data_IF_489236393174
#
_entry.id   IF_489236393174
#
_cell.length_a   1.000
_cell.length_b   1.000
_cell.length_c   1.000
_cell.angle_alpha   90.00
_cell.angle_beta   90.00
_cell.angle_gamma   90.00
#
_symmetry.space_group_name_H-M   'P 1'
#
loop_
_entity.id
_entity.type
_entity.pdbx_description
1 polymer ?
#
# COMPACT_ATOMS: atom_id res chain seq x y z
N UNK A 1 -4.64 -21.72 7.39
CA UNK A 1 -5.34 -21.01 7.08
C UNK A 1 -4.56 -20.36 5.89
N UNK A 2 -5.70 -20.26 5.28
CA UNK A 2 -5.27 -19.31 3.43
C UNK A 2 -5.58 -18.25 4.05
N UNK A 3 -4.60 -17.07 3.59
CA UNK A 3 -5.05 -16.07 3.65
C UNK A 3 -5.58 -15.12 2.17
N UNK A 4 -6.36 -15.01 2.50
CA UNK A 4 -6.79 -14.45 1.45
C UNK A 4 -5.74 -12.99 0.58
N UNK A 5 -5.88 -13.41 -0.82
CA UNK A 5 -4.78 -12.60 -1.80
C UNK A 5 -5.48 -11.53 -3.09
N UNK A 6 -5.23 -10.65 -3.17
CA UNK A 6 -5.49 -9.87 -4.28
C UNK A 6 -4.71 -9.91 -5.66
N UNK A 7 -4.68 -10.06 -6.65
CA UNK A 7 -4.21 -9.96 -7.67
C UNK A 7 -3.95 -9.03 -8.87
N UNK A 8 -3.11 -8.02 -8.69
CA UNK A 8 -3.21 -6.87 -10.04
C UNK A 8 -2.37 -7.15 -11.06
N UNK A 9 -3.57 -7.89 -12.47
CA UNK A 9 -2.41 -7.91 -13.53
C UNK A 9 -2.52 -6.48 -14.31
N UNK A 10 -1.92 -6.57 -15.19
CA UNK A 10 -1.63 -5.31 -16.35
C UNK A 10 -0.54 -6.15 -17.26
N UNK A 11 -1.71 -5.63 -18.74
CA UNK A 11 -1.33 -5.99 -20.27
C UNK A 11 -1.02 -4.88 -20.83
N UNK A 12 0.30 -4.57 -21.16
CA UNK A 12 0.99 -3.53 -22.21
C UNK A 12 0.70 -2.17 -21.41
N UNK A 13 0.89 -1.82 -20.32
CA UNK A 13 0.91 -1.04 -19.17
C UNK A 13 2.32 -0.26 -19.00
N UNK A 14 2.91 0.83 -19.92
CA UNK A 14 4.30 1.29 -19.76
C UNK A 14 4.29 2.63 -18.94
N UNK A 15 5.78 3.00 -18.48
CA UNK A 15 6.03 4.02 -18.27
C UNK A 15 7.16 4.47 -19.27
N UNK A 16 7.50 5.81 -19.46
CA UNK A 16 8.71 6.13 -20.06
C UNK A 16 9.37 7.14 -18.99
N UNK A 17 10.72 6.91 -18.85
CA UNK A 17 11.66 7.72 -18.30
C UNK A 17 13.27 7.97 -18.80
N UNK A 18 14.32 8.38 -18.54
CA UNK A 18 15.33 8.51 -19.18
C UNK A 18 16.17 7.22 -19.08
N UNK A 19 16.02 6.63 -17.90
CA UNK A 19 16.67 5.04 -17.58
C UNK A 19 16.01 4.17 -18.37
N UNK A 20 14.78 4.35 -18.79
CA UNK A 20 13.84 3.30 -19.56
C UNK A 20 13.19 3.85 -20.89
N UNK A 21 14.24 4.57 -21.97
CA UNK A 21 13.30 5.25 -23.18
C UNK A 21 12.60 4.26 -24.04
N UNK A 22 12.66 2.89 -24.14
CA UNK A 22 11.50 2.25 -24.36
C UNK A 22 10.60 1.54 -23.58
N UNK A 23 10.25 1.98 -22.45
CA UNK A 23 9.48 2.15 -21.36
C UNK A 23 9.74 0.51 -20.32
N UNK A 24 8.90 0.68 -19.59
CA UNK A 24 8.97 -0.14 -18.56
C UNK A 24 7.51 -0.92 -17.57
N UNK A 25 7.20 -1.52 -17.49
CA UNK A 25 5.94 -2.10 -17.07
C UNK A 25 5.50 -1.09 -15.35
N UNK A 26 4.56 -0.70 -15.90
CA UNK A 26 3.77 0.52 -14.32
C UNK A 26 4.20 -0.43 -13.25
N UNK A 27 3.54 -1.38 -12.70
CA UNK A 27 3.93 -2.53 -11.74
C UNK A 27 5.19 -2.75 -11.38
N UNK A 28 6.44 -2.58 -12.45
CA UNK A 28 7.65 -2.43 -11.77
C UNK A 28 7.61 -1.34 -11.04
N UNK A 29 7.26 -0.23 -11.34
CA UNK A 29 7.38 0.81 -10.27
C UNK A 29 6.72 0.97 -8.95
N UNK A 30 5.56 0.39 -8.99
CA UNK A 30 4.78 0.07 -7.67
C UNK A 30 5.36 -1.22 -6.82
N UNK A 31 5.81 -2.05 -7.50
CA UNK A 31 6.64 -3.18 -6.57
C UNK A 31 7.96 -2.77 -6.47
N UNK A 32 9.01 -1.55 -6.52
CA UNK A 32 9.75 -0.69 -6.29
C UNK A 32 9.05 -0.15 -5.08
N UNK A 33 8.37 0.34 -5.08
CA UNK A 33 7.51 1.54 -3.76
C UNK A 33 7.08 0.52 -2.72
N UNK A 34 6.52 -1.13 -2.82
CA UNK A 34 6.13 -1.47 -2.12
C UNK A 34 7.45 -2.04 -1.20
N UNK A 35 8.92 -2.53 -1.73
CA UNK A 35 9.68 -2.94 -1.22
C UNK A 35 10.43 -1.93 -0.73
N UNK A 36 10.47 -0.28 -1.45
CA UNK A 36 11.31 0.78 -0.15
C UNK A 36 10.42 1.15 0.79
N UNK A 37 9.33 1.03 0.80
CA UNK A 37 8.09 1.53 1.87
C UNK A 37 8.38 0.42 3.34
N UNK A 38 8.30 -0.89 2.40
CA UNK A 38 8.70 -2.17 3.38
C UNK A 38 10.22 -1.43 4.63
N UNK A 39 10.99 -1.48 3.46
CA UNK A 39 12.62 -1.24 3.68
C UNK A 39 12.74 0.21 4.82
N UNK A 40 11.74 1.03 4.50
CA UNK A 40 11.77 2.07 5.31
C UNK A 40 10.43 2.19 6.83
N UNK A 41 9.89 0.95 6.87
CA UNK A 41 9.10 0.47 8.11
C UNK A 41 8.24 1.25 7.75
N UNK A 42 7.43 1.76 6.56
CA UNK A 42 6.04 2.00 6.60
C UNK A 42 5.14 0.99 6.29
N UNK A 43 4.20 0.91 7.17
CA UNK A 43 3.47 -0.43 6.84
C UNK A 43 2.57 -0.77 5.27
N UNK A 44 2.59 -1.39 4.29
CA UNK A 44 2.11 -2.21 3.09
C UNK A 44 1.67 -3.05 3.17
N UNK A 45 0.55 -3.18 2.40
CA UNK A 45 -0.06 -4.76 2.14
C UNK A 45 1.49 -5.71 1.82
N UNK A 46 1.21 -7.22 2.32
CA UNK A 46 2.57 -7.85 2.52
C UNK A 46 2.22 -8.56 0.81
N UNK A 47 3.46 -7.91 0.11
CA UNK A 47 3.78 -8.53 -1.15
C UNK A 47 4.16 -10.01 -1.14
N UNK A 48 3.66 -10.46 -1.46
CA UNK A 48 3.46 -11.86 -1.99
C UNK A 48 4.37 -12.29 -3.08
N UNK A 49 3.79 -11.75 -4.52
CA UNK A 49 4.83 -12.19 -5.97
C UNK A 49 4.51 -10.66 -6.48
N UNK A 50 5.38 -10.67 -7.11
CA UNK A 50 5.98 -9.44 -8.25
C UNK A 50 6.45 -9.98 -8.85
N UNK A 51 6.41 -9.55 -10.30
CA UNK A 51 6.92 -10.15 -11.60
C UNK A 51 6.43 -9.30 -12.95
N UNK A 52 7.37 -8.89 -13.56
CA UNK A 52 6.57 -8.60 -15.22
C UNK A 52 7.73 -9.50 -15.85
N UNK A 53 7.04 -9.86 -17.37
CA UNK A 53 7.87 -10.84 -18.41
C UNK A 53 7.04 -10.16 -19.98
N UNK A 54 8.32 -10.29 -20.58
CA UNK A 54 7.65 -9.75 -22.01
C UNK A 54 7.62 -11.18 -22.81
N UNK A 55 5.93 -11.37 -23.37
CA UNK A 55 5.54 -12.08 -24.19
C UNK A 55 4.54 -12.29 -25.42
N UNK A 56 4.98 -12.45 -26.50
CA UNK A 56 5.10 -12.52 -27.54
C UNK A 56 4.71 -10.62 -28.01
N UNK A 57 5.73 -10.38 -27.38
CA UNK A 57 6.15 -8.82 -28.34
C UNK A 57 5.41 -7.87 -26.48
N UNK A 58 4.44 -8.35 -25.65
CA UNK A 58 3.40 -7.57 -25.05
C UNK A 58 4.19 -7.64 -23.37
N UNK A 59 3.96 -6.58 -23.24
CA UNK A 59 4.27 -6.99 -21.58
C UNK A 59 3.17 -7.23 -20.81
N UNK A 60 3.49 -8.65 -20.03
CA UNK A 60 2.58 -9.09 -18.83
C UNK A 60 3.13 -8.32 -17.49
N UNK A 61 2.49 -8.31 -16.73
CA UNK A 61 3.13 -7.93 -15.01
C UNK A 61 1.61 -8.55 -14.32
N UNK A 62 2.22 -8.69 -12.60
CA UNK A 62 1.61 -9.47 -11.96
C UNK A 62 2.44 -8.94 -11.05
N UNK A 63 0.98 -8.34 -10.15
CA UNK A 63 1.74 -8.01 -8.35
C UNK A 63 0.16 -8.59 -7.17
N UNK A 64 1.17 -9.14 -6.38
CA UNK A 64 0.27 -10.62 -5.48
C UNK A 64 0.59 -9.70 -4.02
N UNK A 65 -0.57 -9.13 -3.44
CA UNK A 65 -0.59 -8.82 -2.07
C UNK A 65 -1.38 -9.52 -1.18
N UNK A 66 -1.13 -9.68 0.22
CA UNK A 66 -2.75 -10.16 1.10
C UNK A 66 -3.19 -9.53 0.90
N UNK A 67 -4.59 -9.69 1.74
CA UNK A 67 -5.36 -9.01 1.87
C UNK A 67 -5.30 -8.32 3.07
N UNK A 68 -5.50 -6.90 3.39
CA UNK A 68 -5.92 -6.03 4.90
C UNK A 68 -6.80 -6.35 5.44
N UNK A 69 -7.15 -7.70 5.80
CA UNK A 69 -8.41 -8.69 7.08
C UNK A 69 -8.50 -7.40 7.93
N UNK A 70 -9.14 -6.87 8.31
CA UNK A 70 -9.28 -6.17 9.42
C UNK A 70 -9.46 -4.94 9.76
N UNK A 71 -8.56 -4.39 8.44
CA UNK A 71 -8.72 -2.79 8.04
C UNK A 71 -10.10 -2.18 7.46
N UNK A 72 -10.15 -1.21 7.80
CA UNK A 72 -10.96 0.35 7.36
C UNK A 72 -10.06 1.13 6.36
N UNK A 73 -10.64 1.53 5.57
CA UNK A 73 -10.24 2.97 4.52
C UNK A 73 -10.12 4.34 5.42
N UNK A 74 -9.37 5.29 5.52
CA UNK A 74 -9.66 6.32 6.23
C UNK A 74 -10.56 7.06 6.02
N UNK A 75 -10.94 6.60 4.54
CA UNK A 75 -12.38 7.42 3.85
C UNK A 75 -13.78 6.99 5.23
N UNK A 76 -13.57 5.57 5.26
CA UNK A 76 -14.86 5.02 5.85
C UNK A 76 -14.34 5.28 7.31
N UNK A 77 -13.20 5.32 8.48
CA UNK A 77 -13.04 6.00 9.35
C UNK A 77 -13.82 7.56 9.36
N UNK A 78 -13.83 8.33 8.44
CA UNK A 78 -14.73 9.39 8.60
C UNK A 78 -15.88 9.48 8.59
N UNK A 79 -17.11 8.15 8.09
CA UNK A 79 -18.02 7.96 8.19
C UNK A 79 -19.04 7.98 9.13
N UNK A 80 -18.17 7.72 10.50
CA UNK A 80 -18.74 8.01 11.63
C UNK A 80 -17.76 8.48 12.70
N UNK A 81 -18.74 8.87 13.83
CA UNK A 81 -17.91 9.65 15.08
C UNK A 81 -17.13 9.28 15.38
N UNK A 82 -16.16 9.90 15.62
CA UNK A 82 -14.81 9.12 16.78
C UNK A 82 -14.46 9.96 17.88
N UNK A 83 -14.15 9.23 19.08
CA UNK A 83 -14.10 10.04 20.53
C UNK A 83 -12.58 11.02 19.44
N UNK A 84 -12.06 12.05 20.45
CA UNK A 84 -11.10 12.84 20.07
C UNK A 84 -9.79 12.46 20.56
N UNK A 85 -9.37 11.18 21.31
CA UNK A 85 -8.41 10.00 21.84
C UNK A 85 -8.32 9.42 20.56
N UNK A 86 -9.42 8.58 19.65
CA UNK A 86 -9.02 7.53 18.80
C UNK A 86 -8.30 8.61 17.43
N UNK A 87 -8.90 10.04 17.47
CA UNK A 87 -8.73 10.49 16.23
C UNK A 87 -7.04 11.32 16.60
N UNK A 88 -6.72 11.38 17.56
CA UNK A 88 -5.38 11.90 18.18
C UNK A 88 -4.24 10.54 17.84
N UNK A 89 -5.09 9.20 18.23
CA UNK A 89 -3.82 8.14 17.97
C UNK A 89 -3.67 7.97 16.84
N UNK A 90 -4.92 8.14 15.69
CA UNK A 90 -5.15 7.66 14.27
C UNK A 90 -3.82 8.78 13.39
N UNK A 91 -4.75 10.29 13.94
CA UNK A 91 -3.52 11.40 13.26
C UNK A 91 -2.17 11.22 13.86
N UNK A 92 -1.62 10.83 14.79
CA UNK A 92 -0.56 10.32 15.41
C UNK A 92 0.52 9.22 13.98
N UNK A 93 -0.47 8.17 14.08
CA UNK A 93 0.11 6.76 13.44
C UNK A 93 0.16 7.38 12.04
N UNK A 94 -0.57 7.91 11.49
CA UNK A 94 -0.92 8.15 9.93
C UNK A 94 0.93 9.56 9.96
N UNK A 95 1.23 10.54 10.62
CA UNK A 95 1.60 11.65 9.97
C UNK A 95 3.18 10.73 10.45
N UNK A 96 3.21 9.49 12.03
CA UNK A 96 4.57 9.09 11.76
C UNK A 96 4.95 7.96 10.84
N UNK A 97 3.52 7.65 9.82
CA UNK A 97 3.89 6.44 8.59
C UNK A 97 4.09 7.46 7.18
N UNK A 98 3.88 8.86 7.21
CA UNK A 98 3.72 9.52 5.98
C UNK A 98 5.27 10.28 6.34
N UNK A 99 5.87 10.49 8.00
CA UNK A 99 7.13 10.96 7.60
C UNK A 99 8.32 10.27 7.74
N UNK A 100 8.10 8.69 8.04
CA UNK A 100 9.19 7.92 7.40
C UNK A 100 9.64 7.93 5.75
N UNK A 101 8.16 8.01 5.19
CA UNK A 101 8.38 7.63 3.83
C UNK A 101 8.65 9.26 3.16
N UNK A 102 8.41 10.43 3.79
CA UNK A 102 8.87 11.65 2.86
C UNK A 102 10.47 11.77 3.21
N UNK A 103 10.50 11.01 4.86
CA UNK A 103 12.73 11.17 5.31
C UNK A 103 13.47 10.54 4.33
N UNK A 104 12.35 9.31 3.90
CA UNK A 104 12.91 8.30 2.87
C UNK A 104 12.66 8.92 1.22
N UNK A 105 12.91 9.98 1.48
CA UNK A 105 12.48 10.70 -0.30
C UNK A 105 11.81 10.03 -0.91
N UNK A 106 10.77 9.83 -0.57
CA UNK A 106 9.66 8.95 -1.43
C UNK A 106 8.05 9.58 -0.95
N UNK A 107 7.27 9.64 -1.90
CA UNK A 107 5.96 10.31 -2.08
C UNK A 107 5.06 9.15 -2.32
N UNK A 108 3.43 9.30 -1.86
CA UNK A 108 2.67 8.16 -2.58
C UNK A 108 1.99 8.59 -4.07
N UNK A 109 2.22 10.37 -4.35
CA UNK A 109 1.29 10.25 -5.52
C UNK A 109 0.02 10.24 -5.53
N UNK A 110 -0.59 9.69 -4.46
CA UNK A 110 -2.43 9.52 -4.59
C UNK A 110 -2.56 9.34 -3.23
N UNK A 111 -2.08 10.11 -2.54
CA UNK A 111 -2.53 10.03 -0.88
C UNK A 111 -3.88 10.71 -0.66
N UNK A 112 -4.62 9.79 -1.18
CA UNK A 112 -6.12 10.32 -1.00
C UNK A 112 -6.67 9.04 0.59
N UNK A 113 -7.58 9.59 1.00
CA UNK A 113 -8.14 9.03 2.43
C UNK A 113 -8.48 7.31 2.05
N UNK A 114 -9.04 7.25 0.79
CA UNK A 114 -9.37 5.72 0.05
C UNK A 114 -8.21 5.06 0.17
N UNK A 115 -6.94 5.37 0.27
CA UNK A 115 -5.81 4.53 -0.21
C UNK A 115 -4.96 4.83 1.21
N UNK A 116 -5.48 5.05 2.44
CA UNK A 116 -5.03 4.65 3.64
C UNK A 116 -5.80 4.17 4.27
N UNK A 117 -5.52 2.75 5.28
CA UNK A 117 -5.81 2.17 5.78
C UNK A 117 -5.50 1.81 7.10
N UNK A 118 -6.90 1.77 8.15
CA UNK A 118 -6.33 1.56 9.87
C UNK A 118 -7.07 0.88 10.33
N UNK A 119 -6.89 0.31 11.15
CA UNK A 119 -6.84 -1.22 11.95
C UNK A 119 -6.84 -0.83 13.13
N UNK A 120 -8.16 -1.15 13.94
CA UNK A 120 -8.16 -0.80 15.42
C UNK A 120 -8.04 -2.14 16.26
N UNK A 121 -6.99 -1.77 16.99
CA UNK A 121 -6.87 -3.12 18.09
C UNK A 121 -7.66 -2.15 19.18
N UNK A 122 -8.44 -3.69 19.11
CA UNK A 122 -9.25 -3.34 20.76
C UNK A 122 -8.47 -4.34 21.99
N UNK A 123 -7.82 -3.89 22.58
CA UNK A 123 -7.41 -4.57 23.95
C UNK A 123 -8.45 -5.26 24.39
N UNK A 124 -8.44 -6.93 24.46
CA UNK A 124 -9.41 -7.47 25.33
C UNK A 124 -8.48 -7.79 26.66
N UNK A 125 -8.85 -6.40 27.07
CA UNK A 125 -8.51 -6.26 28.67
C UNK A 125 -9.60 -6.00 28.99
N UNK A 126 -10.78 -7.01 28.95
CA UNK A 126 -11.70 -6.21 30.05
C UNK A 126 -12.31 -7.80 30.64
N UNK A 127 -12.41 -8.87 31.24
CA UNK A 127 -12.69 -10.02 32.02
C UNK A 127 -12.74 -9.72 33.57
N UNK A 128 -13.67 -10.05 34.74
CA UNK A 128 -15.12 -9.51 34.90
C UNK A 128 -14.81 -8.36 35.88
#
# INVERSE_FOLDING_TARGET
CCAMLYSKRQTGHLYRSLRHPLGRPTIMRELHAYQAFAELGVNVPKLVYGSARKHQGQWQALLITQALTGFISLEQWYEAEQSPEHSACMINALAGALARMHKGRWQHGCCYAKHLFIRIEHDESGSP
#
